data_IF_277999528918
#
_entry.id   IF_277999528918
#
_cell.length_a   1.000
_cell.length_b   1.000
_cell.length_c   1.000
_cell.angle_alpha   90.00
_cell.angle_beta   90.00
_cell.angle_gamma   90.00
#
_symmetry.space_group_name_H-M   'P 1'
#
loop_
_entity.id
_entity.type
_entity.pdbx_description
1 polymer ?
#
# COMPACT_ATOMS: atom_id res chain seq x y z
N UNK A 1 -2.11 -20.99 -8.26
CA UNK A 1 -1.90 -20.07 -9.33
C UNK A 1 -0.96 -18.75 -9.37
N UNK A 2 -0.05 -18.77 -10.18
CA UNK A 2 1.08 -17.62 -9.84
C UNK A 2 0.58 -16.31 -10.40
N UNK A 3 0.57 -15.35 -9.50
CA UNK A 3 0.96 -13.63 -9.75
C UNK A 3 1.87 -13.08 -9.91
N UNK A 4 2.09 -12.32 -10.46
CA UNK A 4 2.98 -11.13 -10.82
C UNK A 4 2.50 -9.54 -10.29
N UNK A 5 3.21 -9.27 -9.48
CA UNK A 5 3.28 -8.16 -9.14
C UNK A 5 3.85 -7.07 -10.05
N UNK A 6 3.24 -5.81 -10.42
CA UNK A 6 4.02 -5.36 -11.77
C UNK A 6 3.10 -3.76 -11.61
N UNK A 7 4.04 -3.02 -12.13
CA UNK A 7 3.26 -1.82 -12.79
C UNK A 7 2.87 -1.51 -13.61
N UNK A 8 1.23 -0.70 -13.69
CA UNK A 8 0.46 -1.00 -14.82
C UNK A 8 0.49 0.39 -15.60
N UNK A 9 -0.30 0.52 -16.60
CA UNK A 9 -0.61 2.26 -16.89
C UNK A 9 -2.44 2.36 -17.10
N UNK A 10 -2.74 1.40 -17.44
CA UNK A 10 -4.32 1.09 -17.46
C UNK A 10 -5.24 0.26 -16.81
N UNK A 11 -6.24 0.69 -15.94
CA UNK A 11 -7.26 0.37 -15.29
C UNK A 11 -8.44 0.61 -15.71
N UNK A 12 -9.44 -0.11 -15.56
CA UNK A 12 -10.94 0.02 -15.58
C UNK A 12 -11.16 0.82 -14.03
N UNK A 13 -11.11 2.19 -14.10
CA UNK A 13 -11.35 3.13 -12.77
C UNK A 13 -13.02 2.76 -12.56
N UNK A 14 -14.14 2.54 -12.96
CA UNK A 14 -15.20 2.34 -12.82
C UNK A 14 -15.15 1.52 -12.03
N UNK A 15 -14.73 0.63 -11.85
CA UNK A 15 -14.44 -1.03 -10.82
C UNK A 15 -13.87 -0.42 -9.27
N UNK A 16 -13.13 0.58 -9.36
CA UNK A 16 -12.63 1.07 -8.29
C UNK A 16 -14.15 1.31 -7.18
N UNK A 17 -14.26 0.24 -6.11
CA UNK A 17 -15.37 0.77 -5.27
C UNK A 17 -15.22 2.23 -4.28
N UNK A 18 -13.64 2.58 -4.32
CA UNK A 18 -13.08 3.26 -3.35
C UNK A 18 -12.78 4.90 -3.28
N UNK A 19 -12.58 4.99 -4.95
CA UNK A 19 -12.22 6.58 -5.32
C UNK A 19 -12.41 6.46 -6.94
N UNK A 20 -14.09 5.92 -7.24
CA UNK A 20 -13.93 6.08 -8.60
C UNK A 20 -14.05 7.44 -9.04
N UNK A 21 -14.22 8.42 -8.52
CA UNK A 21 -14.05 9.68 -8.87
C UNK A 21 -12.25 10.21 -9.93
N UNK A 22 -11.56 9.42 -9.14
CA UNK A 22 -10.05 9.90 -9.13
C UNK A 22 -9.58 9.72 -11.05
N UNK A 23 -9.37 10.39 -12.27
CA UNK A 23 -9.22 9.73 -13.04
C UNK A 23 -7.93 9.16 -13.98
N UNK A 24 -8.01 8.11 -14.53
CA UNK A 24 -6.81 7.94 -14.81
C UNK A 24 -5.18 8.20 -14.94
N UNK A 25 -5.23 9.58 -15.60
CA UNK A 25 -4.29 10.58 -15.98
C UNK A 25 -4.12 10.92 -14.30
N UNK A 26 -4.78 11.31 -13.48
CA UNK A 26 -4.33 11.19 -11.90
C UNK A 26 -3.49 10.40 -11.25
N UNK A 27 -3.81 8.84 -11.88
CA UNK A 27 -3.59 7.70 -10.74
C UNK A 27 -2.08 7.34 -11.59
N UNK A 28 -2.09 7.96 -13.05
CA UNK A 28 -0.39 7.63 -13.69
C UNK A 28 0.02 8.99 -14.06
N UNK A 29 0.85 9.44 -13.20
CA UNK A 29 1.60 10.73 -13.48
C UNK A 29 2.92 10.38 -12.70
N UNK A 30 3.84 10.09 -13.35
CA UNK A 30 5.55 9.91 -13.38
C UNK A 30 5.92 11.26 -12.60
N UNK A 31 5.25 12.30 -13.09
CA UNK A 31 6.15 13.59 -12.74
C UNK A 31 5.79 14.28 -11.44
N UNK A 32 4.22 13.36 -10.98
CA UNK A 32 3.56 14.07 -10.06
C UNK A 32 4.08 12.60 -8.79
N UNK A 33 4.51 11.49 -9.27
CA UNK A 33 4.90 10.48 -7.86
C UNK A 33 3.87 9.86 -7.92
N UNK A 34 2.93 9.25 -9.06
CA UNK A 34 1.86 8.95 -8.42
C UNK A 34 1.84 7.45 -9.84
N UNK A 35 1.46 6.11 -9.41
CA UNK A 35 1.89 5.13 -9.60
C UNK A 35 0.99 4.11 -9.54
N UNK A 36 0.61 3.04 -10.57
CA UNK A 36 -0.57 2.17 -10.61
C UNK A 36 0.07 0.74 -10.44
N UNK A 37 -0.07 -0.37 -9.34
CA UNK A 37 0.57 -1.69 -9.26
C UNK A 37 -0.99 -2.14 -9.69
N UNK A 38 -0.53 -3.68 -10.27
CA UNK A 38 -1.52 -4.77 -10.43
C UNK A 38 -0.63 -6.26 -9.81
N UNK A 39 -1.71 -7.18 -9.33
CA UNK A 39 -1.32 -8.72 -9.40
C UNK A 39 -2.38 -8.85 -10.65
N UNK A 40 -1.17 -9.57 -11.62
CA UNK A 40 -2.07 -10.13 -12.77
C UNK A 40 -1.40 -11.78 -12.77
N UNK A 41 -2.49 -12.06 -13.33
CA UNK A 41 -2.57 -13.66 -13.29
C UNK A 41 -1.97 -14.42 -14.67
N UNK A 42 -2.03 -15.54 -15.08
CA UNK A 42 -1.14 -15.86 -16.34
C UNK A 42 -2.18 -15.39 -17.88
N UNK A 43 -3.39 -15.22 -17.27
CA UNK A 43 -3.94 -14.88 -18.21
C UNK A 43 -3.90 -13.38 -18.67
N UNK A 44 -2.72 -12.65 -17.88
CA UNK A 44 -2.80 -11.32 -17.69
C UNK A 44 -4.12 -10.41 -17.36
N UNK A 45 -4.87 -10.68 -16.10
CA UNK A 45 -6.10 -10.56 -15.97
C UNK A 45 -5.96 -9.85 -14.29
N UNK A 46 -6.36 -8.83 -14.19
CA UNK A 46 -5.68 -8.10 -12.83
C UNK A 46 -6.53 -9.11 -11.71
N UNK A 47 -5.86 -9.15 -10.78
CA UNK A 47 -6.36 -9.94 -9.51
C UNK A 47 -7.00 -8.89 -8.42
N UNK A 48 -6.20 -8.05 -8.25
CA UNK A 48 -6.01 -6.87 -7.56
C UNK A 48 -5.45 -5.93 -8.08
N UNK A 49 -5.40 -4.39 -7.22
CA UNK A 49 -5.18 -2.95 -7.54
C UNK A 49 -4.46 -2.20 -6.88
N UNK A 50 -3.58 -1.39 -6.76
CA UNK A 50 -3.16 -0.83 -5.79
C UNK A 50 -2.71 0.87 -6.51
N UNK A 51 -3.06 2.10 -6.01
CA UNK A 51 -2.80 3.14 -6.42
C UNK A 51 -1.81 3.42 -5.52
N UNK A 52 -1.02 4.05 -5.86
CA UNK A 52 0.33 4.66 -5.12
C UNK A 52 0.40 6.42 -5.32
N UNK A 53 0.58 7.00 -4.16
CA UNK A 53 1.18 8.56 -4.30
C UNK A 53 2.33 8.59 -3.85
N UNK A 54 3.66 8.96 -4.11
CA UNK A 54 4.90 9.41 -3.22
C UNK A 54 4.38 10.93 -2.56
N UNK A 55 4.52 11.09 -1.45
CA UNK A 55 4.29 11.77 -0.74
C UNK A 55 5.41 12.54 0.47
N UNK A 56 5.08 14.45 0.59
CA UNK A 56 6.79 14.97 1.43
C UNK A 56 5.88 14.57 2.58
N UNK A 57 4.37 14.56 2.77
CA UNK A 57 3.65 14.85 4.13
C UNK A 57 2.49 13.95 4.00
N UNK A 58 2.03 13.43 4.94
CA UNK A 58 0.69 12.36 5.03
C UNK A 58 -0.66 13.32 4.71
N UNK A 59 -1.12 12.99 3.62
CA UNK A 59 -1.98 13.50 3.30
C UNK A 59 -3.66 13.77 4.22
N UNK A 60 -4.48 14.14 4.38
CA UNK A 60 -5.40 13.92 5.14
C UNK A 60 -6.82 14.25 4.61
N UNK A 61 -6.76 14.60 3.15
CA UNK A 61 -7.53 14.70 2.32
C UNK A 61 -7.09 14.64 0.67
N UNK A 62 -7.82 13.80 -0.69
CA UNK A 62 -7.73 14.00 -1.39
C UNK A 62 -7.47 15.11 -1.95
N UNK A 63 -7.58 16.46 -1.25
CA UNK A 63 -6.91 17.68 -2.29
C UNK A 63 -5.58 17.73 -1.51
N UNK A 64 -5.06 17.27 -0.42
CA UNK A 64 -3.71 17.07 0.23
C UNK A 64 -3.33 16.02 -0.43
N UNK A 65 -3.82 15.05 -1.25
CA UNK A 65 -2.83 14.06 -1.79
C UNK A 65 -2.01 14.61 -2.61
N UNK A 66 -3.29 15.37 -3.64
CA UNK A 66 -2.72 16.12 -4.77
C UNK A 66 -1.52 17.25 -4.82
N UNK A 67 -1.78 17.97 -3.59
CA UNK A 67 -0.76 18.74 -3.22
C UNK A 67 0.30 18.25 -2.48
N UNK A 68 0.57 17.37 -2.15
CA UNK A 68 1.88 16.62 -1.10
C UNK A 68 1.99 15.26 -1.69
N UNK A 69 1.77 15.53 -3.52
CA UNK A 69 2.37 14.51 -4.07
C UNK A 69 3.68 14.75 -4.81
N UNK A 70 4.89 13.80 -5.23
CA UNK A 70 6.29 14.89 -5.23
C UNK A 70 6.98 13.13 -5.50
N UNK A 71 7.17 13.31 -6.74
CA UNK A 71 8.08 12.51 -7.06
C UNK A 71 9.22 11.80 -6.03
N UNK A 72 9.94 12.70 -5.65
CA UNK A 72 10.93 12.90 -4.62
C UNK A 72 10.32 12.47 -3.49
N UNK A 73 9.15 12.47 -2.93
CA UNK A 73 8.53 12.26 -1.86
C UNK A 73 8.92 11.05 -0.88
N UNK A 74 9.11 10.87 0.57
CA UNK A 74 9.65 9.68 0.80
C UNK A 74 8.65 8.39 1.52
N UNK A 75 7.36 9.23 1.61
CA UNK A 75 5.78 8.39 1.98
C UNK A 75 5.36 8.09 1.05
N UNK A 76 5.12 6.09 1.04
CA UNK A 76 4.26 5.88 0.00
C UNK A 76 2.84 5.80 0.21
N UNK A 77 1.80 6.84 -0.13
CA UNK A 77 0.51 6.79 -0.06
C UNK A 77 -0.46 5.53 -0.56
N UNK A 78 -0.58 4.69 -0.33
CA UNK A 78 -1.40 4.19 -0.90
C UNK A 78 -3.13 4.57 -0.61
N UNK A 79 -3.40 5.04 -1.43
CA UNK A 79 -5.04 5.59 -1.46
C UNK A 79 -6.12 4.74 -2.02
N UNK A 80 -5.79 3.64 -2.48
CA UNK A 80 -6.75 2.86 -3.56
C UNK A 80 -6.44 1.53 -3.50
N UNK A 81 -7.21 0.25 -2.78
CA UNK A 81 -6.90 -1.24 -3.25
C UNK A 81 -8.17 -1.24 -3.31
N UNK A 82 -8.48 -2.85 -4.35
CA UNK A 82 -9.32 -3.41 -4.37
C UNK A 82 -9.02 -4.42 -5.19
N UNK A 83 -9.78 -5.54 -4.94
CA UNK A 83 -9.30 -6.75 -5.38
C UNK A 83 -10.48 -7.88 -5.70
N UNK A 84 -10.74 -8.27 -6.89
CA UNK A 84 -11.05 -8.98 -7.96
C UNK A 84 -11.42 -10.68 -6.87
N UNK A 85 -10.63 -10.71 -6.58
CA UNK A 85 -9.76 -12.56 -6.38
C UNK A 85 -9.59 -12.38 -4.52
N UNK A 86 -10.63 -13.42 -4.22
CA UNK A 86 -10.32 -13.18 -2.60
C UNK A 86 -8.56 -13.53 -2.26
N UNK A 87 -7.72 -12.55 -1.14
CA UNK A 87 -6.86 -12.84 -0.75
C UNK A 87 -5.75 -12.64 -1.63
N UNK A 88 -6.52 -11.36 -2.61
CA UNK A 88 -5.68 -10.46 -3.29
C UNK A 88 -5.47 -9.36 -2.94
N UNK A 89 -6.05 -8.88 -1.97
CA UNK A 89 -6.01 -7.81 -1.46
C UNK A 89 -4.60 -7.85 -0.45
N UNK A 90 -4.88 -9.07 0.08
CA UNK A 90 -3.60 -9.13 1.23
C UNK A 90 -2.27 -9.42 0.62
N UNK A 91 -2.33 -9.83 -0.95
CA UNK A 91 -1.08 -10.33 -1.27
C UNK A 91 -0.73 -8.92 -1.89
N UNK A 92 -1.48 -8.21 -2.62
CA UNK A 92 -0.89 -7.01 -3.19
C UNK A 92 -0.31 -6.04 -2.04
N UNK A 93 -0.73 -6.23 -0.85
CA UNK A 93 -0.19 -5.40 -0.12
C UNK A 93 1.55 -6.30 0.62
N UNK A 94 0.92 -7.19 0.92
CA UNK A 94 2.58 -7.75 0.70
C UNK A 94 3.18 -7.63 0.00
N UNK A 95 3.35 -7.51 -1.58
CA UNK A 95 4.15 -7.25 -2.26
C UNK A 95 4.43 -5.82 -2.20
N UNK A 96 3.18 -4.46 -2.07
CA UNK A 96 3.75 -3.47 -1.73
C UNK A 96 4.81 -3.14 -0.55
N UNK A 97 4.56 -3.69 0.26
CA UNK A 97 5.51 -3.47 1.42
C UNK A 97 7.00 -4.25 1.17
N UNK A 98 7.02 -5.08 0.55
CA UNK A 98 8.24 -5.76 -0.16
C UNK A 98 9.22 -4.45 -1.31
N UNK A 99 8.33 -3.94 -1.79
CA UNK A 99 8.99 -3.02 -2.64
C UNK A 99 9.23 -2.19 -1.96
N UNK A 100 8.36 -1.72 -0.89
CA UNK A 100 8.99 -0.43 -0.28
C UNK A 100 10.21 -0.53 0.74
N UNK A 101 10.44 -1.62 1.57
CA UNK A 101 11.52 -2.44 2.33
C UNK A 101 12.85 -2.17 0.96
N UNK A 102 12.56 -2.70 0.31
CA UNK A 102 13.76 -2.57 -0.98
C UNK A 102 14.10 -1.50 -1.45
N UNK A 103 13.10 -0.34 -1.65
CA UNK A 103 13.01 0.93 -2.06
C UNK A 103 14.36 1.97 -1.24
N UNK A 104 15.40 2.42 -1.78
CA UNK A 104 16.36 3.95 -1.51
C UNK A 104 15.02 4.95 -0.72
N UNK A 105 14.10 5.18 -1.75
CA UNK A 105 13.30 6.53 -1.07
C UNK A 105 12.48 6.30 -0.54
N UNK A 106 11.96 5.31 -0.20
CA UNK A 106 10.84 4.81 0.83
C UNK A 106 11.23 4.61 1.84
N UNK A 107 10.90 5.60 3.29
CA UNK A 107 10.61 5.44 4.33
C UNK A 107 9.47 4.78 5.21
N UNK A 108 8.06 5.06 4.52
CA UNK A 108 7.00 4.84 5.34
C UNK A 108 5.90 4.20 4.44
N UNK A 109 4.92 3.48 4.76
CA UNK A 109 3.79 2.83 3.60
C UNK A 109 2.89 3.45 4.78
N UNK A 110 1.74 4.34 4.02
CA UNK A 110 0.59 4.83 4.79
C UNK A 110 -0.30 5.12 3.85
N UNK A 111 -1.48 5.00 4.34
CA UNK A 111 -2.82 5.07 3.73
C UNK A 111 -3.85 6.06 3.45
N UNK A 112 -3.92 6.70 2.27
CA UNK A 112 -5.43 7.59 2.55
C UNK A 112 -6.81 6.33 2.11
N UNK A 113 -7.51 6.20 3.67
CA UNK A 113 -8.88 5.60 3.21
C UNK A 113 -9.88 6.01 3.67
N UNK A 114 -11.10 5.60 2.80
CA UNK A 114 -12.18 6.26 3.69
C UNK A 114 -12.71 5.89 4.97
N UNK A 115 -13.63 6.73 5.49
CA UNK A 115 -13.89 6.52 6.83
C UNK A 115 -14.85 5.75 6.83
N UNK A 116 -14.29 4.41 6.83
CA UNK A 116 -15.51 3.45 6.61
C UNK A 116 -14.97 2.30 7.60
N UNK A 117 -15.31 1.30 8.36
CA UNK A 117 -15.64 0.32 8.98
C UNK A 117 -14.83 -0.81 7.72
N UNK A 118 -15.04 -0.82 6.81
CA UNK A 118 -14.86 -2.10 5.99
C UNK A 118 -13.11 -1.70 5.82
N UNK A 119 -12.60 -0.35 5.64
CA UNK A 119 -11.22 -0.29 4.84
C UNK A 119 -10.45 -0.36 6.22
N UNK A 120 -10.97 -0.20 7.41
CA UNK A 120 -10.16 -0.10 8.68
C UNK A 120 -10.16 -1.79 8.91
N UNK A 121 -11.03 -2.27 9.17
CA UNK A 121 -10.83 -3.58 9.15
C UNK A 121 -9.82 -4.32 8.00
N UNK A 122 -9.87 -4.30 6.53
CA UNK A 122 -8.71 -4.57 5.84
C UNK A 122 -7.36 -4.42 6.53
N UNK A 123 -7.44 -2.87 6.63
CA UNK A 123 -5.94 -2.50 7.21
C UNK A 123 -5.45 -3.08 7.99
N UNK A 124 -6.15 -3.07 9.04
CA UNK A 124 -5.60 -3.36 10.97
C UNK A 124 -5.36 -4.84 10.68
N UNK A 125 -6.25 -5.58 9.65
CA UNK A 125 -6.19 -7.20 9.31
C UNK A 125 -4.92 -7.44 9.36
N UNK A 126 -4.47 -6.80 8.28
CA UNK A 126 -3.46 -6.73 7.31
C UNK A 126 -2.81 -6.35 8.00
N UNK A 127 -2.13 -5.74 9.26
CA UNK A 127 -1.04 -5.44 10.22
C UNK A 127 -0.96 -3.98 10.24
N UNK A 128 -1.72 -3.12 9.66
CA UNK A 128 -1.23 -1.91 9.68
C UNK A 128 -1.99 -1.02 11.32
N UNK A 129 -1.58 -0.14 11.53
CA UNK A 129 -1.94 0.58 13.15
C UNK A 129 -2.88 1.68 12.66
N UNK A 130 -3.99 2.90 12.98
CA UNK A 130 -4.52 3.69 12.29
C UNK A 130 -3.63 4.80 13.36
N UNK A 131 -3.44 5.85 12.62
CA UNK A 131 -1.97 7.01 12.90
C UNK A 131 -3.02 8.47 13.07
N UNK A 132 -4.11 8.54 12.51
CA UNK A 132 -4.92 9.69 11.82
C UNK A 132 -6.47 9.12 11.48
N UNK A 133 -7.14 9.79 12.10
CA UNK A 133 -8.73 10.06 12.13
C UNK A 133 -9.07 11.60 11.69
N UNK A 134 -9.54 11.85 10.49
CA UNK A 134 -9.86 12.96 9.53
C UNK A 134 -11.45 13.06 9.49
N UNK A 135 -11.58 13.90 8.67
CA UNK A 135 -13.13 14.07 8.64
C UNK A 135 -13.43 13.47 7.88
N UNK A 136 -13.40 13.00 6.90
CA UNK A 136 -13.88 12.02 5.97
C UNK A 136 -12.89 11.04 5.28
N UNK A 137 -11.70 11.10 6.25
CA UNK A 137 -10.73 9.93 5.86
C UNK A 137 -10.54 9.45 7.18
N UNK A 138 -9.32 8.46 6.56
CA UNK A 138 -8.41 7.87 8.15
C UNK A 138 -6.96 7.41 7.75
N UNK A 139 -6.19 7.54 8.13
CA UNK A 139 -4.92 7.24 8.00
C UNK A 139 -4.21 5.87 8.43
N UNK A 140 -4.11 4.39 8.11
CA UNK A 140 -3.20 3.86 8.67
C UNK A 140 -1.76 3.70 8.11
N UNK A 141 -0.70 3.10 8.49
CA UNK A 141 0.69 3.08 8.48
C UNK A 141 0.66 1.44 8.74
N UNK A 142 1.43 0.96 7.67
CA UNK A 142 2.22 -0.48 8.11
C UNK A 142 4.05 -0.43 7.88
N UNK A 143 4.75 -1.59 8.96
CA UNK A 143 5.41 -1.71 9.17
C UNK A 143 6.28 -2.13 8.33
N UNK A 144 7.53 -1.56 7.83
CA UNK A 144 8.55 -1.81 7.20
C UNK A 144 9.55 -2.78 7.58
N UNK A 145 9.55 -3.19 8.76
CA UNK A 145 10.32 -4.38 9.49
C UNK A 145 9.78 -5.75 9.15
N UNK A 146 11.02 -6.47 8.78
CA UNK A 146 10.08 -7.63 8.20
C UNK A 146 10.41 -8.58 9.43
N UNK A 147 9.39 -9.19 9.91
CA UNK A 147 8.79 -9.97 10.71
C UNK A 147 9.70 -11.50 10.46
N UNK A 148 9.53 -11.55 9.81
CA UNK A 148 10.53 -12.97 9.77
C UNK A 148 11.62 -13.14 9.62
N UNK A 149 12.49 -11.85 9.96
CA UNK A 149 13.90 -11.51 10.38
C UNK A 149 13.25 -11.95 12.39
N UNK A 150 13.02 -11.36 13.02
CA UNK A 150 12.56 -10.65 14.36
C UNK A 150 12.35 -12.27 14.43
N UNK A 151 11.36 -12.77 14.05
CA UNK A 151 11.06 -14.77 13.79
C UNK A 151 12.09 -15.31 14.06
N UNK A 152 13.31 -15.47 13.19
CA UNK A 152 13.76 -16.21 12.75
C UNK A 152 15.43 -15.83 13.61
N UNK A 153 15.45 -14.61 14.32
CA UNK A 153 16.09 -13.99 15.81
C UNK A 153 15.89 -14.88 17.06
N UNK A 154 14.57 -14.84 17.13
CA UNK A 154 13.69 -15.74 18.27
C UNK A 154 13.98 -16.87 18.15
N UNK A 155 13.64 -17.53 16.79
CA UNK A 155 14.09 -18.95 17.02
C UNK A 155 15.69 -19.40 16.90
N UNK A 156 16.66 -18.86 16.22
CA UNK A 156 18.18 -18.86 16.74
C UNK A 156 18.20 -18.52 18.20
N UNK A 157 17.81 -17.47 18.85
CA UNK A 157 18.21 -17.42 20.36
C UNK A 157 17.92 -18.83 21.36
N UNK A 158 16.67 -19.04 21.04
CA UNK A 158 16.26 -20.35 21.63
C UNK A 158 17.19 -21.22 21.34
N UNK A 159 17.66 -22.04 20.31
CA UNK A 159 18.26 -22.62 19.72
C UNK A 159 19.84 -22.64 20.05
N UNK A 160 20.23 -21.83 20.04
CA UNK A 160 21.97 -21.33 20.35
C UNK A 160 21.88 -20.75 21.93
N UNK A 161 20.86 -20.66 22.83
CA UNK A 161 21.21 -20.29 24.05
C UNK A 161 21.90 -18.69 23.93
N UNK A 162 21.73 -17.94 23.28
CA UNK A 162 21.92 -16.79 23.04
C UNK A 162 20.92 -15.92 23.92
N UNK A 163 21.67 -15.15 24.71
CA UNK A 163 20.96 -14.40 25.11
C UNK A 163 21.19 -12.27 24.81
N UNK A 164 20.25 -11.73 24.64
CA UNK A 164 20.34 -10.02 24.38
C UNK A 164 19.76 -9.87 24.80
N UNK A 165 20.29 -8.89 26.04
CA UNK A 165 20.14 -8.23 27.29
C UNK A 165 19.02 -6.75 26.05
#
# INVERSE_FOLDING_TARGET
>A
MAFKFQKVDVIDIEQDPVRPELSLAFRNSKTRGREIYALVNDKGEYASIVCIAHCKFIPKSVDELKKFSDPTGNIAIAYTVWSHTKGAGKTIIDHLLKMARDSKQTKRVVTLSPLTLMAKNFHEKNGAVRIGLNPETQNFEYSLKDTRWEKYMKDAKKWFGLHVG
#
